data_IF_243956092624
#
_entry.id   IF_243956092624
#
_cell.length_a   1.000
_cell.length_b   1.000
_cell.length_c   1.000
_cell.angle_alpha   90.00
_cell.angle_beta   90.00
_cell.angle_gamma   90.00
#
_symmetry.space_group_name_H-M   'P 1'
#
loop_
_entity.id
_entity.type
_entity.pdbx_description
1 polymer ?
#
# COMPACT_ATOMS: atom_id res chain seq x y z
N UNK A 1 -3.97 -0.65 10.61
CA UNK A 1 -4.41 0.69 10.52
C UNK A 1 -3.77 2.24 9.88
N UNK A 2 -3.73 2.57 11.24
CA UNK A 2 -2.65 3.75 10.69
C UNK A 2 -1.45 3.53 9.65
N UNK A 3 -0.62 2.40 10.36
CA UNK A 3 0.80 2.23 9.87
C UNK A 3 0.75 2.02 8.27
N UNK A 4 -0.62 1.21 7.92
CA UNK A 4 -0.50 1.18 6.45
C UNK A 4 -0.72 2.05 5.50
N UNK A 5 -1.59 3.04 5.99
CA UNK A 5 -2.06 4.01 5.56
C UNK A 5 -0.90 5.05 5.35
N UNK A 6 -0.29 5.67 6.19
CA UNK A 6 1.10 6.66 6.03
C UNK A 6 2.47 5.45 5.47
N UNK A 7 2.13 4.70 5.43
CA UNK A 7 3.37 3.49 4.69
C UNK A 7 2.93 3.63 3.19
N UNK A 8 1.70 3.82 2.61
CA UNK A 8 0.69 4.15 1.50
C UNK A 8 1.88 5.31 0.86
N UNK A 9 1.08 6.40 2.07
CA UNK A 9 1.39 7.47 1.15
C UNK A 9 3.09 7.71 1.30
N UNK A 10 4.00 7.68 2.39
CA UNK A 10 5.65 7.61 2.25
C UNK A 10 5.59 6.73 0.66
N UNK A 11 5.53 5.73 0.88
CA UNK A 11 6.14 5.04 -0.77
C UNK A 11 5.74 5.56 -1.76
N UNK A 12 4.71 6.09 -2.11
CA UNK A 12 3.91 6.60 -3.50
C UNK A 12 4.68 7.49 -3.50
N UNK A 13 5.17 8.96 -2.25
CA UNK A 13 5.34 9.80 -2.21
C UNK A 13 7.33 9.51 -2.96
N UNK A 14 7.74 8.93 -2.31
CA UNK A 14 9.23 8.27 -2.45
C UNK A 14 9.44 8.15 -4.44
N UNK A 15 8.03 7.27 -4.66
CA UNK A 15 8.28 6.45 -5.95
C UNK A 15 8.34 7.64 -6.84
N UNK A 16 7.40 8.75 -6.88
CA UNK A 16 6.89 10.25 -7.61
C UNK A 16 8.77 11.28 -7.41
N UNK A 17 9.02 10.82 -5.89
CA UNK A 17 10.34 11.56 -5.98
C UNK A 17 11.50 11.11 -7.03
N UNK A 18 11.67 9.95 -6.41
CA UNK A 18 12.72 8.99 -7.08
C UNK A 18 13.24 9.33 -8.33
N UNK A 19 11.73 9.02 -9.25
CA UNK A 19 12.17 8.98 -10.19
C UNK A 19 11.22 10.62 -11.15
N UNK A 20 11.12 11.59 -10.38
CA UNK A 20 11.07 12.75 -11.26
C UNK A 20 12.03 13.19 -11.90
N UNK A 21 13.32 12.70 -12.31
CA UNK A 21 14.60 13.07 -13.11
C UNK A 21 14.72 12.17 -14.10
N UNK A 22 13.70 10.80 -13.85
CA UNK A 22 13.87 9.74 -14.61
C UNK A 22 13.58 9.68 -15.81
N UNK A 23 13.70 8.71 -16.91
CA UNK A 23 12.62 9.35 -18.09
C UNK A 23 11.59 8.23 -18.06
N UNK A 24 11.70 7.38 -17.08
CA UNK A 24 10.53 6.61 -16.20
C UNK A 24 9.95 7.10 -15.56
N UNK A 25 9.52 8.32 -15.94
CA UNK A 25 8.91 9.01 -14.28
C UNK A 25 7.79 8.15 -13.95
N UNK A 26 7.53 8.30 -12.20
CA UNK A 26 6.44 7.20 -12.00
C UNK A 26 5.60 8.60 -11.49
N UNK A 27 4.00 8.39 -12.15
CA UNK A 27 3.05 9.55 -11.60
C UNK A 27 2.04 9.03 -10.80
N UNK A 28 1.13 9.64 -10.00
CA UNK A 28 -0.30 9.05 -9.35
C UNK A 28 -0.78 8.46 -10.29
N UNK A 29 -1.15 8.56 -11.73
CA UNK A 29 -2.07 7.82 -12.19
C UNK A 29 -1.93 6.27 -13.02
N UNK A 30 0.11 6.03 -12.55
CA UNK A 30 0.55 5.18 -12.85
C UNK A 30 -0.02 3.96 -11.52
N UNK A 31 1.02 4.79 -10.54
CA UNK A 31 0.33 4.16 -9.06
C UNK A 31 -1.05 3.74 -8.56
N UNK A 32 -2.23 4.87 -8.80
CA UNK A 32 -3.65 4.57 -8.86
C UNK A 32 -3.73 3.25 -9.56
N UNK A 33 -3.44 3.25 -11.05
CA UNK A 33 -4.21 2.05 -11.75
C UNK A 33 -3.18 0.60 -11.63
N UNK A 34 -1.79 0.93 -10.98
CA UNK A 34 -1.28 -0.70 -10.19
C UNK A 34 -1.66 -0.68 -9.36
N UNK A 35 -1.89 -0.36 -8.45
CA UNK A 35 -2.07 -0.20 -6.84
C UNK A 35 -3.98 -0.22 -6.69
N UNK A 36 -4.54 -0.36 -7.53
CA UNK A 36 -6.10 -0.66 -7.64
C UNK A 36 -6.27 -1.61 -6.70
N UNK A 37 -6.16 -2.77 -6.18
CA UNK A 37 -6.65 -3.74 -5.09
C UNK A 37 -5.77 -3.54 -3.64
N UNK A 38 -4.44 -3.10 -3.58
CA UNK A 38 -3.95 -2.64 -2.54
C UNK A 38 -4.75 -1.00 -1.76
N UNK A 39 -5.35 -0.46 -2.71
CA UNK A 39 -6.12 0.57 -2.18
C UNK A 39 -7.84 0.14 -1.68
N UNK A 40 -8.14 -0.56 -2.40
CA UNK A 40 -9.38 -1.32 -1.93
C UNK A 40 -8.72 -2.11 -0.57
N UNK A 41 -7.81 -2.79 -0.61
CA UNK A 41 -7.59 -3.46 0.77
C UNK A 41 -7.07 -2.88 1.98
N UNK A 42 -6.52 -1.60 1.36
CA UNK A 42 -6.30 -0.59 2.89
C UNK A 42 -7.53 -0.05 3.38
N UNK A 43 -8.66 0.61 2.28
CA UNK A 43 -9.91 1.16 2.59
C UNK A 43 -10.87 -0.09 3.63
N UNK A 44 -10.53 -1.36 2.80
CA UNK A 44 -11.58 -2.54 3.35
C UNK A 44 -10.85 -2.77 5.31
N UNK A 45 -9.70 -2.05 5.40
CA UNK A 45 -9.29 -2.87 7.09
C UNK A 45 -10.48 -2.11 7.99
N UNK A 46 -11.14 -1.32 7.59
CA UNK A 46 -11.91 -1.14 9.14
C UNK A 46 -13.42 -1.88 9.13
N UNK A 47 -13.48 -2.72 8.52
CA UNK A 47 -14.63 -3.57 8.17
C UNK A 47 -13.95 -5.22 8.96
N UNK A 48 -13.04 -5.33 9.17
CA UNK A 48 -12.71 -6.30 10.37
C UNK A 48 -13.11 -6.17 11.55
N UNK A 49 -13.77 -7.54 11.94
CA UNK A 49 -14.74 -7.45 13.40
C UNK A 49 -13.77 -7.84 14.30
N UNK A 50 -13.31 -7.04 15.48
CA UNK A 50 -12.87 -7.80 16.32
C UNK A 50 -13.01 -8.20 17.11
N UNK A 51 -14.22 -8.85 17.50
CA UNK A 51 -15.25 -10.40 18.02
C UNK A 51 -15.29 -11.45 17.42
N UNK A 52 -15.00 -11.41 16.06
CA UNK A 52 -15.00 -12.58 15.06
C UNK A 52 -13.67 -13.22 14.58
N UNK A 53 -13.23 -12.11 14.51
CA UNK A 53 -11.86 -12.50 13.62
C UNK A 53 -10.31 -12.05 14.87
N UNK A 54 -10.74 -11.67 15.75
CA UNK A 54 -9.92 -11.50 17.09
C UNK A 54 -8.40 -10.11 17.01
N UNK A 55 -7.95 -10.18 17.60
CA UNK A 55 -6.38 -9.19 17.43
C UNK A 55 -5.56 -9.70 16.61
N UNK A 56 -5.20 -10.87 17.04
CA UNK A 56 -3.93 -11.52 16.46
C UNK A 56 -4.42 -11.56 15.03
N UNK A 57 -5.17 -12.24 14.39
CA UNK A 57 -5.49 -12.17 12.99
C UNK A 57 -5.86 -11.41 12.35
N UNK A 58 -6.54 -9.39 12.86
CA UNK A 58 -5.76 -8.82 12.38
C UNK A 58 -5.06 -8.09 11.66
N UNK A 59 -4.07 -7.97 13.00
CA UNK A 59 -2.76 -7.87 12.61
C UNK A 59 -1.79 -8.83 11.91
N UNK A 60 -2.24 -9.86 11.76
CA UNK A 60 -1.43 -10.61 10.57
C UNK A 60 -2.01 -9.83 9.47
N UNK A 61 -3.38 -9.93 9.40
CA UNK A 61 -3.94 -9.17 7.77
C UNK A 61 -3.40 -7.71 7.70
N UNK A 62 -2.84 -7.52 8.57
CA UNK A 62 -2.37 -5.79 8.46
C UNK A 62 -0.86 -5.64 7.98
N UNK A 63 -0.50 -6.93 8.52
CA UNK A 63 1.12 -7.08 8.01
C UNK A 63 1.30 -7.38 6.59
N UNK A 64 0.37 -8.83 6.31
CA UNK A 64 0.16 -9.09 5.21
C UNK A 64 0.21 -7.66 4.34
N UNK A 65 -0.93 -7.36 4.36
CA UNK A 65 -1.07 -5.91 3.43
C UNK A 65 0.30 -5.29 3.53
N UNK A 66 0.76 -4.77 4.48
CA UNK A 66 1.73 -3.80 4.75
C UNK A 66 2.94 -4.75 3.59
N UNK A 67 3.27 -6.11 3.70
CA UNK A 67 4.48 -6.75 3.04
C UNK A 67 3.89 -6.59 1.15
N UNK A 68 2.82 -7.48 0.70
CA UNK A 68 2.05 -6.65 -0.42
C UNK A 68 2.15 -5.50 -0.76
N UNK A 69 2.28 -3.92 -0.30
CA UNK A 69 2.15 -3.34 -0.26
C UNK A 69 3.72 -2.73 -1.29
N UNK A 70 4.22 -3.26 -0.03
CA UNK A 70 6.12 -2.69 -0.34
C UNK A 70 6.90 -3.78 -1.54
N UNK A 71 6.06 -5.10 -1.96
CA UNK A 71 6.51 -5.50 -3.25
C UNK A 71 5.52 -5.00 -4.55
N UNK A 72 5.02 -4.19 -3.92
CA UNK A 72 3.88 -3.97 -4.81
C UNK A 72 4.95 -2.87 -5.59
N UNK A 73 5.01 -1.47 -4.79
CA UNK A 73 6.57 -0.51 -4.75
C UNK A 73 7.58 -1.02 -5.38
N UNK A 74 8.14 -1.71 -5.44
CA UNK A 74 8.92 -2.49 -5.51
C UNK A 74 9.32 -3.14 -7.38
N UNK A 75 8.06 -3.57 -7.60
CA UNK A 75 7.88 -4.23 -8.92
C UNK A 75 7.30 -2.51 -9.94
N UNK A 76 7.02 -1.58 -9.17
CA UNK A 76 6.42 -0.34 -10.07
C UNK A 76 8.19 0.24 -9.68
N UNK A 77 9.29 0.54 -9.55
CA UNK A 77 10.44 0.63 -10.17
C UNK A 77 11.20 -0.16 -10.45
N UNK A 78 11.15 -1.30 -11.00
CA UNK A 78 11.76 -2.28 -11.32
C UNK A 78 11.33 -2.48 -13.12
#
# INVERSE_FOLDING_TARGET
MLRNIVAFYTMARQAVESTAQSDNKITWSIIRDHMGDIMYALSSMKFKDPVKDGEKKILEDFEELYEQMQQAFRNLED
#
